data_IF_262967730671
#
_entry.id   IF_262967730671
#
_cell.length_a   1.000
_cell.length_b   1.000
_cell.length_c   1.000
_cell.angle_alpha   90.00
_cell.angle_beta   90.00
_cell.angle_gamma   90.00
#
_symmetry.space_group_name_H-M   'P 1'
#
loop_
_entity.id
_entity.type
_entity.pdbx_description
1 polymer ?
#
# COMPACT_ATOMS: atom_id res chain seq x y z
N UNK A 1 -53.40 21.95 -46.34
CA UNK A 1 -54.50 21.38 -44.98
C UNK A 1 -54.00 21.84 -43.73
N UNK A 2 -54.42 22.31 -42.91
CA UNK A 2 -54.67 22.92 -41.54
C UNK A 2 -54.61 21.86 -40.48
N UNK A 3 -53.16 21.88 -39.36
CA UNK A 3 -53.69 21.92 -38.06
C UNK A 3 -52.70 22.45 -37.29
N UNK A 4 -52.80 23.73 -36.66
CA UNK A 4 -53.03 24.39 -36.03
C UNK A 4 -52.94 23.64 -34.66
N UNK A 5 -52.10 23.86 -33.79
CA UNK A 5 -52.76 24.41 -32.21
C UNK A 5 -51.86 24.91 -31.32
N UNK A 6 -51.96 26.34 -30.57
CA UNK A 6 -51.05 26.90 -29.87
C UNK A 6 -52.11 26.62 -28.56
N UNK A 7 -50.86 26.54 -27.60
CA UNK A 7 -51.39 27.52 -26.18
C UNK A 7 -50.32 27.51 -25.12
N UNK A 8 -50.39 28.65 -24.50
CA UNK A 8 -49.30 29.45 -23.14
C UNK A 8 -50.00 28.84 -22.06
N UNK A 9 -49.19 28.95 -21.41
CA UNK A 9 -49.25 29.66 -19.61
C UNK A 9 -49.41 28.90 -18.47
N UNK A 10 -48.25 29.27 -17.88
CA UNK A 10 -48.20 29.75 -16.54
C UNK A 10 -48.56 28.28 -15.25
N UNK A 11 -47.71 28.38 -14.61
CA UNK A 11 -47.58 28.34 -12.48
C UNK A 11 -48.86 28.14 -11.87
N UNK A 12 -48.71 26.85 -11.56
CA UNK A 12 -48.58 26.79 -9.74
C UNK A 12 -48.28 25.62 -9.39
N UNK A 13 -47.50 25.81 -7.96
CA UNK A 13 -46.72 24.74 -7.19
C UNK A 13 -47.06 23.64 -7.05
N UNK A 14 -46.37 22.73 -6.29
CA UNK A 14 -46.94 21.71 -5.41
C UNK A 14 -45.50 21.22 -4.73
N UNK A 15 -45.41 21.16 -3.44
CA UNK A 15 -44.60 21.08 -2.81
C UNK A 15 -44.69 19.40 -2.49
N UNK A 16 -43.70 18.32 -2.65
CA UNK A 16 -43.39 17.27 -2.08
C UNK A 16 -42.51 16.79 -2.08
N UNK A 17 -41.59 16.18 -1.02
CA UNK A 17 -40.51 15.62 -0.55
C UNK A 17 -40.27 14.25 -1.26
N UNK A 18 -38.75 13.60 -1.51
CA UNK A 18 -38.60 12.69 -1.77
C UNK A 18 -37.14 12.88 -1.99
N UNK A 19 -36.30 12.27 -0.74
CA UNK A 19 -34.74 12.09 -0.45
C UNK A 19 -34.33 10.90 -1.64
N UNK A 20 -33.43 10.88 -2.31
CA UNK A 20 -32.44 10.14 -2.53
C UNK A 20 -31.23 10.64 -2.85
N UNK A 21 -30.60 10.85 -1.51
CA UNK A 21 -29.44 9.39 -1.51
C UNK A 21 -28.38 9.40 -2.79
N UNK A 22 -27.88 10.51 -3.08
CA UNK A 22 -26.72 10.51 -3.66
C UNK A 22 -25.37 9.40 -3.37
N UNK A 23 -25.73 8.13 -3.70
CA UNK A 23 -24.82 6.89 -3.32
C UNK A 23 -24.05 7.16 -4.76
N UNK A 24 -22.99 7.80 -4.27
CA UNK A 24 -21.82 7.74 -5.74
C UNK A 24 -21.03 6.50 -5.15
N UNK A 25 -21.11 5.85 -6.24
CA UNK A 25 -20.13 4.70 -6.29
C UNK A 25 -19.09 4.60 -5.73
N UNK A 26 -18.93 3.64 -4.93
CA UNK A 26 -17.34 3.12 -4.24
C UNK A 26 -17.26 2.13 -5.52
N UNK A 27 -16.85 2.34 -6.55
CA UNK A 27 -16.42 1.21 -7.37
C UNK A 27 -15.02 0.72 -7.37
N UNK A 28 -14.75 -0.34 -6.88
CA UNK A 28 -13.43 -1.33 -6.47
C UNK A 28 -12.53 -1.18 -7.45
N UNK A 29 -11.36 -0.77 -6.95
CA UNK A 29 -10.08 -0.38 -7.71
C UNK A 29 -9.74 -1.97 -8.40
N UNK A 30 -10.69 -2.75 -9.49
CA UNK A 30 -10.14 -3.60 -10.14
C UNK A 30 -9.04 -3.25 -11.72
N UNK A 31 -7.82 -3.59 -10.65
CA UNK A 31 -6.93 -3.26 -11.94
C UNK A 31 -6.91 -4.80 -12.45
N UNK A 32 -6.75 -4.55 -14.02
CA UNK A 32 -7.38 -6.05 -15.09
C UNK A 32 -5.60 -7.19 -14.74
N UNK A 33 -5.94 -8.08 -14.61
CA UNK A 33 -5.03 -9.20 -13.62
C UNK A 33 -4.25 -9.17 -15.52
N UNK A 34 -2.86 -9.34 -15.59
CA UNK A 34 -1.37 -9.31 -16.59
C UNK A 34 -1.78 -10.51 -17.24
N UNK A 35 -1.77 -11.11 -18.71
CA UNK A 35 -2.21 -11.66 -19.44
C UNK A 35 -1.20 -13.21 -19.29
N UNK A 36 -1.85 -14.14 -18.86
CA UNK A 36 -0.81 -15.31 -18.45
C UNK A 36 -0.60 -16.27 -19.81
N UNK A 37 0.86 -16.61 -19.73
CA UNK A 37 1.13 -17.07 -20.98
C UNK A 37 1.83 -18.80 -20.07
N UNK A 38 1.43 -19.11 -19.94
CA UNK A 38 2.05 -20.97 -19.39
C UNK A 38 3.47 -21.54 -20.04
N UNK A 39 4.18 -22.17 -19.39
CA UNK A 39 4.82 -23.33 -19.49
C UNK A 39 5.21 -23.75 -18.13
N UNK A 40 4.97 -24.87 -18.23
CA UNK A 40 5.41 -26.10 -16.77
C UNK A 40 6.38 -26.75 -16.72
N UNK A 41 7.07 -26.80 -16.09
CA UNK A 41 7.40 -28.40 -15.72
C UNK A 41 8.39 -28.58 -14.50
N UNK A 42 8.23 -29.87 -13.53
CA UNK A 42 8.65 -29.95 -12.01
C UNK A 42 10.49 -30.59 -12.20
N UNK A 43 10.74 -30.40 -11.07
CA UNK A 43 11.46 -31.89 -9.99
C UNK A 43 12.01 -31.55 -9.12
N UNK A 44 12.26 -31.76 -8.22
CA UNK A 44 13.00 -31.79 -6.57
C UNK A 44 13.81 -31.69 -5.98
N UNK A 45 13.28 -30.93 -4.96
CA UNK A 45 13.97 -31.57 -3.37
C UNK A 45 15.37 -31.42 -3.29
N UNK A 46 15.68 -31.01 -1.69
CA UNK A 46 16.13 -31.02 -0.70
C UNK A 46 16.23 -30.41 0.45
N UNK A 47 15.76 -30.74 1.76
CA UNK A 47 15.18 -30.09 2.78
C UNK A 47 16.42 -29.77 3.51
N UNK A 48 16.01 -28.09 4.20
CA UNK A 48 17.04 -27.99 5.48
C UNK A 48 16.04 -26.54 6.68
N UNK A 49 16.08 -27.10 7.57
CA UNK A 49 14.78 -26.22 8.43
C UNK A 49 15.57 -24.71 9.19
N UNK A 50 14.72 -23.61 9.06
CA UNK A 50 15.48 -22.70 9.85
C UNK A 50 14.31 -22.25 10.47
N UNK A 51 14.08 -21.52 11.53
CA UNK A 51 12.93 -21.19 12.25
C UNK A 51 12.63 -20.12 12.41
N UNK A 52 11.04 -19.82 12.38
CA UNK A 52 10.21 -18.35 11.99
C UNK A 52 10.65 -17.45 12.44
N UNK A 53 11.62 -16.24 12.60
CA UNK A 53 11.39 -15.02 13.22
C UNK A 53 10.54 -13.67 13.01
N UNK A 54 10.26 -12.82 13.95
CA UNK A 54 8.64 -12.29 14.16
C UNK A 54 9.11 -10.91 13.28
N UNK A 55 7.75 -10.02 12.74
CA UNK A 55 7.00 -9.25 13.31
C UNK A 55 8.10 -7.77 13.17
N UNK A 56 7.77 -7.24 11.77
CA UNK A 56 8.60 -5.86 12.01
C UNK A 56 8.37 -4.43 12.38
N UNK A 57 8.58 -3.96 13.25
CA UNK A 57 8.39 -2.80 14.26
C UNK A 57 9.09 -2.05 12.88
N UNK A 58 8.42 -0.56 13.00
CA UNK A 58 8.81 0.72 12.02
C UNK A 58 9.16 1.21 13.26
N UNK A 59 10.59 1.63 13.46
CA UNK A 59 10.67 2.71 14.16
C UNK A 59 10.94 4.28 14.05
N UNK A 60 9.95 5.08 14.63
CA UNK A 60 10.20 6.45 14.29
C UNK A 60 11.19 7.25 14.93
N UNK A 61 12.24 7.90 14.29
CA UNK A 61 13.48 8.55 14.59
C UNK A 61 13.46 9.87 14.44
N UNK A 62 13.74 10.49 15.57
CA UNK A 62 15.36 11.30 14.85
C UNK A 62 16.42 11.40 16.28
N UNK A 63 17.45 11.34 15.51
CA UNK A 63 18.82 10.94 16.63
C UNK A 63 19.21 11.88 17.30
N UNK A 64 19.65 10.87 18.64
CA UNK A 64 20.75 11.70 19.41
C UNK A 64 21.32 10.30 19.58
N UNK A 65 22.79 10.81 19.90
CA UNK A 65 23.71 9.99 20.32
C UNK A 65 23.75 8.95 21.15
N UNK A 66 24.92 7.66 21.37
CA UNK A 66 25.14 6.72 22.30
C UNK A 66 25.62 7.40 23.24
N UNK A 67 24.98 6.79 24.34
CA UNK A 67 25.36 6.37 26.16
C UNK A 67 24.78 5.24 26.00
N UNK A 68 25.43 4.31 26.48
CA UNK A 68 25.70 2.95 27.27
C UNK A 68 25.08 2.94 28.27
N UNK A 69 23.72 2.44 28.26
CA UNK A 69 23.11 2.46 29.82
C UNK A 69 21.77 2.71 30.19
N UNK A 70 20.96 2.32 29.46
CA UNK A 70 19.22 2.63 30.17
C UNK A 70 18.67 1.09 29.05
N UNK A 71 18.34 0.51 29.89
CA UNK A 71 17.12 -0.77 29.66
C UNK A 71 15.56 0.51 29.69
N UNK A 72 15.24 0.38 28.37
CA UNK A 72 13.76 0.67 28.21
C UNK A 72 12.66 0.64 29.26
N UNK A 73 12.93 1.23 30.62
CA UNK A 73 11.83 1.31 31.68
C UNK A 73 10.34 1.32 31.70
N UNK A 74 9.74 0.80 30.67
CA UNK A 74 7.95 0.70 30.26
C UNK A 74 7.52 1.55 31.43
N UNK A 75 6.73 2.85 31.24
CA UNK A 75 6.24 3.38 32.14
C UNK A 75 5.10 2.79 32.00
N UNK A 76 4.68 2.48 33.27
CA UNK A 76 3.10 1.76 33.60
C UNK A 76 2.23 3.10 33.33
N UNK A 77 1.69 3.56 32.49
CA UNK A 77 0.72 4.11 31.62
C UNK A 77 -0.34 3.85 32.86
N UNK A 78 -1.37 4.27 33.38
CA UNK A 78 -2.79 4.30 34.21
C UNK A 78 -3.60 4.21 32.46
N UNK A 79 -4.55 3.11 32.51
CA UNK A 79 -5.69 2.78 32.36
C UNK A 79 -6.85 3.75 31.76
N UNK A 80 -6.50 5.08 32.28
CA UNK A 80 -7.15 6.30 32.08
C UNK A 80 -6.00 7.06 30.53
N UNK A 81 -5.16 7.41 31.01
CA UNK A 81 -4.33 7.78 30.19
C UNK A 81 -4.48 6.87 28.96
N UNK A 82 -4.13 5.79 28.80
CA UNK A 82 -4.61 4.92 27.23
C UNK A 82 -5.59 4.90 26.88
N UNK A 83 -6.92 4.94 27.45
CA UNK A 83 -8.08 5.41 27.28
C UNK A 83 -8.61 7.17 26.64
N UNK A 84 -7.63 7.77 27.19
CA UNK A 84 -7.01 9.56 26.54
C UNK A 84 -6.47 9.10 25.13
N UNK A 85 -5.75 8.81 24.88
CA UNK A 85 -4.55 8.49 23.53
C UNK A 85 -5.57 7.82 22.72
N UNK A 86 -6.12 6.65 22.92
CA UNK A 86 -7.54 6.20 22.09
C UNK A 86 -8.21 7.00 21.11
N UNK A 87 -8.96 7.76 22.22
CA UNK A 87 -9.88 8.97 21.75
C UNK A 87 -8.92 10.12 21.17
N UNK A 88 -7.95 10.67 21.65
CA UNK A 88 -7.36 11.11 20.94
C UNK A 88 -6.81 10.59 18.87
N UNK A 89 -6.85 9.46 19.50
CA UNK A 89 -6.05 8.60 17.77
C UNK A 89 -7.54 8.44 17.19
N UNK A 90 -8.46 8.09 17.84
CA UNK A 90 -9.90 8.16 17.18
C UNK A 90 -10.23 9.43 16.36
N UNK A 91 -10.07 10.45 17.07
CA UNK A 91 -10.25 11.64 16.80
C UNK A 91 -9.21 12.32 15.22
N UNK A 92 -8.21 12.21 15.52
CA UNK A 92 -7.22 12.70 14.31
C UNK A 92 -7.64 11.82 13.37
N UNK A 93 -7.97 10.43 13.33
CA UNK A 93 -8.39 9.70 12.37
C UNK A 93 -9.62 10.02 11.92
N UNK A 94 -10.58 10.68 12.56
CA UNK A 94 -12.12 11.31 12.56
C UNK A 94 -12.04 12.24 11.07
N UNK A 95 -10.73 13.31 11.76
CA UNK A 95 -10.73 15.02 11.33
C UNK A 95 -10.03 14.02 9.76
N UNK A 96 -9.47 12.87 9.36
CA UNK A 96 -9.12 12.65 8.38
C UNK A 96 -9.91 12.18 6.89
N UNK A 97 -10.88 13.20 6.19
CA UNK A 97 -11.48 12.75 5.54
C UNK A 97 -11.26 11.62 4.76
N UNK A 98 -10.22 10.88 4.12
CA UNK A 98 -10.25 9.86 3.02
C UNK A 98 -9.97 8.68 3.79
N UNK A 99 -9.56 8.86 5.29
CA UNK A 99 -10.05 7.18 6.37
C UNK A 99 -11.38 7.47 6.64
N UNK A 100 -12.37 6.83 5.81
CA UNK A 100 -13.51 6.46 5.81
C UNK A 100 -14.20 5.08 7.02
N UNK A 101 -13.76 6.11 8.05
CA UNK A 101 -14.26 5.18 9.56
C UNK A 101 -15.68 4.47 9.62
N UNK A 102 -16.42 4.91 8.98
CA UNK A 102 -18.09 4.66 8.91
C UNK A 102 -18.49 3.97 8.24
N UNK A 103 -17.47 2.98 6.93
CA UNK A 103 -17.70 2.23 6.31
C UNK A 103 -16.97 0.83 6.76
N UNK A 104 -15.73 1.66 7.88
CA UNK A 104 -14.76 0.51 7.71
C UNK A 104 -14.08 0.80 8.94
N UNK A 105 -14.96 0.22 10.17
CA UNK A 105 -14.61 0.34 11.27
C UNK A 105 -13.25 0.25 11.51
N UNK A 106 -11.95 0.88 12.29
CA UNK A 106 -10.71 1.11 12.78
C UNK A 106 -10.76 0.42 14.40
N UNK A 107 -10.45 -0.32 15.03
CA UNK A 107 -10.31 -0.70 16.39
C UNK A 107 -8.87 -0.36 16.58
N UNK A 108 -9.12 0.73 17.66
CA UNK A 108 -7.67 1.08 17.89
C UNK A 108 -7.16 0.84 19.38
N UNK A 109 -6.24 0.37 20.09
CA UNK A 109 -5.72 -0.42 21.11
C UNK A 109 -4.59 0.81 21.42
N UNK A 110 -4.42 1.75 22.67
CA UNK A 110 -3.45 2.18 23.54
C UNK A 110 -2.48 1.16 24.53
N UNK A 111 -1.70 1.26 24.59
CA UNK A 111 -0.61 0.46 25.85
C UNK A 111 0.37 1.70 25.93
N UNK A 112 -0.16 2.38 26.77
CA UNK A 112 1.50 3.14 27.19
C UNK A 112 1.45 3.80 26.48
N UNK A 113 2.58 4.54 25.68
CA UNK A 113 3.02 4.71 24.33
C UNK A 113 3.39 4.20 22.79
N UNK A 114 2.80 3.19 23.26
CA UNK A 114 2.38 2.16 21.84
C UNK A 114 0.95 2.18 21.68
N UNK A 115 1.00 2.49 20.16
CA UNK A 115 -0.88 2.59 19.22
C UNK A 115 -0.75 1.15 18.72
N UNK A 116 -1.83 0.63 18.46
CA UNK A 116 -2.23 -0.42 17.81
C UNK A 116 -3.34 -0.25 16.80
N UNK A 117 -3.34 -0.29 15.32
CA UNK A 117 -4.19 -0.23 14.51
C UNK A 117 -4.53 -1.23 14.20
N UNK A 118 -5.80 -1.80 14.26
CA UNK A 118 -6.19 -3.20 13.78
C UNK A 118 -7.66 -3.05 12.90
N UNK A 119 -7.77 -3.92 12.00
CA UNK A 119 -8.95 -3.37 11.06
C UNK A 119 -8.70 -3.52 10.08
N UNK A 120 -9.52 -3.37 8.74
CA UNK A 120 -9.88 -3.17 7.15
C UNK A 120 -9.76 -1.83 6.48
N UNK A 121 -9.16 -1.79 5.48
CA UNK A 121 -9.16 -0.24 4.78
C UNK A 121 -9.94 -0.17 3.63
N UNK A 122 -10.06 0.94 3.31
CA UNK A 122 -10.40 0.84 1.51
C UNK A 122 -9.36 0.45 0.60
N UNK A 123 -8.08 1.45 0.94
CA UNK A 123 -7.00 1.70 0.11
C UNK A 123 -5.44 1.72 0.78
N UNK A 124 -4.09 1.62 -0.01
CA UNK A 124 -2.95 1.78 0.79
C UNK A 124 -2.77 3.35 1.64
N UNK A 125 -3.34 4.15 0.44
CA UNK A 125 -3.30 5.33 0.89
C UNK A 125 -4.08 6.23 2.27
N UNK A 126 -5.67 4.98 2.26
CA UNK A 126 -6.01 5.24 3.50
C UNK A 126 -5.25 4.75 4.81
N UNK A 127 -4.75 3.23 4.76
CA UNK A 127 -3.76 2.40 5.36
C UNK A 127 -2.77 3.55 5.92
N UNK A 128 -2.10 4.22 4.97
CA UNK A 128 -1.02 4.87 5.29
C UNK A 128 -1.04 6.18 5.95
N UNK A 129 -2.39 7.24 5.65
CA UNK A 129 -2.85 8.30 6.24
C UNK A 129 -3.15 8.06 7.69
N UNK A 130 -3.92 6.58 7.94
CA UNK A 130 -4.31 6.50 9.21
C UNK A 130 -3.46 6.07 9.98
N UNK A 131 -2.18 5.62 9.81
CA UNK A 131 -0.41 5.15 10.15
C UNK A 131 -0.15 6.66 10.79
N UNK A 132 -0.15 7.21 9.70
CA UNK A 132 0.67 8.82 9.96
C UNK A 132 -0.42 9.88 11.13
N UNK A 133 -1.51 9.72 10.82
CA UNK A 133 -2.03 10.83 11.52
C UNK A 133 -2.19 9.94 12.94
N UNK A 134 -2.34 8.42 13.61
CA UNK A 134 -2.21 7.94 14.97
C UNK A 134 -0.57 8.80 15.46
N UNK A 135 0.69 8.22 14.69
CA UNK A 135 2.01 8.76 14.98
C UNK A 135 1.92 10.28 14.92
N UNK A 136 0.97 11.30 14.69
CA UNK A 136 0.86 12.85 14.76
C UNK A 136 0.58 13.33 16.09
N UNK A 137 -0.22 12.40 17.00
CA UNK A 137 -0.84 12.36 18.13
C UNK A 137 0.54 12.83 19.36
N UNK A 138 0.24 13.36 19.75
CA UNK A 138 1.65 13.88 21.20
C UNK A 138 1.29 12.79 22.24
N UNK A 139 1.87 11.88 22.47
CA UNK A 139 2.01 11.00 23.15
C UNK A 139 2.32 9.92 23.04
N UNK A 140 2.26 9.17 21.24
CA UNK A 140 2.88 8.37 20.64
C UNK A 140 3.73 8.41 20.57
N UNK A 141 4.81 7.38 20.85
CA UNK A 141 5.86 6.81 20.00
C UNK A 141 6.44 6.08 19.02
N UNK A 142 5.35 4.94 19.24
CA UNK A 142 5.68 3.72 18.18
C UNK A 142 3.92 3.36 17.93
N UNK A 143 3.65 3.14 16.75
CA UNK A 143 2.31 2.73 16.24
C UNK A 143 2.77 0.93 15.50
N UNK A 144 1.77 0.83 16.08
CA UNK A 144 2.03 -0.75 15.15
C UNK A 144 0.52 -0.93 14.08
N UNK A 145 0.92 -0.57 12.92
CA UNK A 145 0.24 -1.42 12.04
C UNK A 145 -0.18 -2.79 11.69
N UNK A 146 -1.31 -2.93 11.55
CA UNK A 146 -2.38 -4.30 11.56
C UNK A 146 -3.51 -4.20 10.71
N UNK A 147 -3.37 -3.10 10.30
CA UNK A 147 -4.33 -2.61 8.97
C UNK A 147 -3.97 -3.43 7.81
N UNK A 148 -5.62 -3.77 7.10
CA UNK A 148 -5.60 -4.28 6.20
C UNK A 148 -6.17 -3.85 5.20
N UNK A 149 -5.59 -4.05 3.59
CA UNK A 149 -6.42 -3.01 3.29
C UNK A 149 -7.40 -4.23 2.06
N UNK A 150 -8.58 -3.61 1.98
CA UNK A 150 -9.89 -4.40 1.59
C UNK A 150 -9.23 -4.95 0.05
N UNK A 151 -9.43 -6.29 -0.22
CA UNK A 151 -8.95 -6.97 -1.39
C UNK A 151 -9.75 -6.44 -2.61
N UNK A 152 -8.99 -6.25 -3.72
CA UNK A 152 -9.97 -5.98 -5.00
C UNK A 152 -10.64 -6.71 -5.35
N UNK A 153 -10.53 -8.41 -4.96
CA UNK A 153 -11.03 -9.72 -5.40
C UNK A 153 -11.07 -10.77 -4.51
N UNK A 154 -11.60 -11.33 -4.21
CA UNK A 154 -11.76 -12.55 -3.61
C UNK A 154 -10.54 -13.80 -4.14
N UNK A 155 -9.43 -14.03 -3.60
CA UNK A 155 -8.58 -14.91 -4.46
C UNK A 155 -8.16 -15.57 -2.62
N UNK A 156 -7.71 -16.86 -3.26
CA UNK A 156 -7.00 -18.04 -1.73
C UNK A 156 -5.99 -17.21 -1.93
N UNK A 157 -5.16 -17.61 -0.69
CA UNK A 157 -3.99 -17.45 -0.82
C UNK A 157 -2.71 -18.30 -1.30
N UNK A 158 -2.89 -19.16 -2.24
CA UNK A 158 -2.51 -19.88 -3.02
C UNK A 158 -2.36 -19.62 -4.48
N UNK A 159 -4.07 -18.59 -4.84
CA UNK A 159 -4.15 -17.66 -6.09
C UNK A 159 -3.14 -16.29 -6.16
N UNK A 160 -3.12 -15.66 -4.97
CA UNK A 160 -3.01 -15.06 -4.19
C UNK A 160 -0.95 -14.90 -4.53
N UNK A 161 -0.53 -16.05 -4.21
CA UNK A 161 0.75 -16.26 -4.26
C UNK A 161 1.24 -16.71 -5.56
N UNK A 162 0.62 -17.36 -6.77
CA UNK A 162 0.79 -17.50 -8.31
C UNK A 162 0.76 -16.02 -9.03
N UNK A 163 0.24 -15.46 -8.23
CA UNK A 163 -0.22 -13.79 -9.27
C UNK A 163 0.85 -12.88 -8.92
N UNK A 164 1.60 -13.04 -7.87
CA UNK A 164 3.09 -12.08 -7.09
C UNK A 164 4.36 -12.77 -7.56
N UNK A 165 4.01 -14.20 -7.73
CA UNK A 165 5.17 -14.66 -8.23
C UNK A 165 5.38 -14.92 -10.00
N UNK A 166 4.15 -15.00 -10.59
CA UNK A 166 4.02 -13.86 -12.22
C UNK A 166 4.24 -12.94 -12.07
N UNK A 167 4.07 -11.86 -11.35
CA UNK A 167 5.03 -10.64 -11.28
C UNK A 167 5.78 -10.56 -11.12
N UNK A 168 6.50 -10.81 -10.25
CA UNK A 168 8.17 -10.59 -10.46
C UNK A 168 8.52 -11.43 -11.27
N UNK A 169 8.15 -12.72 -12.16
CA UNK A 169 8.73 -13.28 -12.91
C UNK A 169 8.58 -12.49 -14.56
N UNK A 170 7.89 -12.15 -14.42
CA UNK A 170 7.45 -11.14 -15.98
C UNK A 170 8.02 -9.69 -16.12
N UNK A 171 8.45 -9.18 -14.17
CA UNK A 171 9.42 -8.15 -14.59
C UNK A 171 10.76 -8.14 -14.98
N UNK A 172 11.15 -7.34 -16.19
CA UNK A 172 12.18 -7.30 -17.02
C UNK A 172 13.13 -6.96 -15.51
N UNK A 173 13.37 -6.04 -14.84
CA UNK A 173 14.22 -5.46 -14.08
C UNK A 173 14.84 -6.75 -13.05
N UNK A 174 13.48 -7.12 -12.62
CA UNK A 174 13.94 -8.68 -11.80
C UNK A 174 14.38 -9.78 -12.64
N UNK A 175 15.04 -9.43 -13.60
CA UNK A 175 15.58 -11.07 -14.06
C UNK A 175 16.37 -11.76 -13.83
N UNK A 176 17.34 -11.28 -12.92
CA UNK A 176 19.10 -11.41 -13.27
C UNK A 176 18.89 -11.92 -11.62
N UNK A 177 17.23 -12.09 -10.90
CA UNK A 177 17.59 -12.69 -9.70
C UNK A 177 17.05 -14.12 -9.55
N UNK A 178 17.27 -15.06 -8.85
CA UNK A 178 16.59 -16.16 -8.22
C UNK A 178 15.31 -15.72 -7.47
N UNK A 179 13.99 -16.59 -8.01
CA UNK A 179 12.84 -15.75 -7.67
C UNK A 179 12.33 -17.53 -7.12
N UNK A 180 11.77 -17.55 -5.70
CA UNK A 180 11.35 -19.07 -4.84
C UNK A 180 9.90 -18.41 -4.42
N UNK A 181 9.35 -18.99 -4.08
CA UNK A 181 8.00 -19.28 -3.87
C UNK A 181 7.86 -20.12 -2.46
N UNK A 182 7.04 -19.62 -1.26
CA UNK A 182 6.92 -20.65 -0.33
C UNK A 182 5.37 -21.21 -0.39
N UNK A 183 4.95 -22.22 -0.34
CA UNK A 183 3.70 -22.81 -0.12
C UNK A 183 3.03 -22.73 1.15
N UNK A 184 1.68 -23.12 1.64
CA UNK A 184 1.33 -22.64 2.93
C UNK A 184 1.60 -24.20 3.86
N UNK A 185 2.53 -25.21 2.78
CA UNK A 185 2.68 -26.26 3.81
C UNK A 185 4.72 -25.86 4.21
N UNK A 186 5.17 -24.92 3.52
CA UNK A 186 6.71 -24.52 4.16
C UNK A 186 7.72 -25.00 2.38
N UNK A 187 7.00 -25.77 1.79
CA UNK A 187 7.63 -26.46 0.69
C UNK A 187 7.99 -25.07 -0.22
N UNK A 188 9.49 -24.60 -0.92
CA UNK A 188 10.08 -24.11 -1.60
C UNK A 188 9.79 -24.41 -2.82
N UNK A 189 9.56 -23.55 -4.05
CA UNK A 189 9.78 -24.32 -4.99
C UNK A 189 10.81 -22.90 -5.56
N UNK A 190 11.79 -23.16 -6.54
CA UNK A 190 12.16 -22.75 -7.46
C UNK A 190 12.00 -21.97 -8.85
N UNK A 191 11.14 -21.28 -8.90
CA UNK A 191 10.11 -20.23 -9.92
C UNK A 191 11.48 -19.86 -10.94
N UNK A 192 12.29 -19.39 -10.74
CA UNK A 192 13.33 -18.90 -11.85
C UNK A 192 14.80 -19.23 -10.94
N UNK A 193 15.88 -19.37 -11.39
CA UNK A 193 17.07 -20.17 -11.35
C UNK A 193 17.96 -19.39 -12.66
N UNK A 194 18.39 -18.34 -12.67
CA UNK A 194 19.24 -17.07 -13.53
C UNK A 194 21.15 -17.97 -13.09
N UNK A 195 22.01 -18.39 -14.29
CA UNK A 195 22.88 -19.40 -13.80
C UNK A 195 23.83 -18.07 -13.15
N UNK A 196 24.39 -16.60 -13.43
CA UNK A 196 24.54 -15.86 -12.61
C UNK A 196 23.47 -14.99 -11.99
N UNK A 197 22.86 -15.17 -10.41
CA UNK A 197 21.60 -14.58 -9.60
C UNK A 197 22.50 -13.09 -8.95
N UNK A 198 22.05 -12.20 -9.28
CA UNK A 198 22.41 -10.90 -8.86
C UNK A 198 21.69 -11.15 -7.21
N UNK A 199 20.79 -12.01 -6.73
CA UNK A 199 20.31 -11.99 -5.41
C UNK A 199 19.18 -13.50 -5.66
N UNK A 200 18.67 -13.46 -4.51
CA UNK A 200 17.53 -14.35 -4.08
C UNK A 200 16.33 -13.65 -3.55
N UNK A 201 15.08 -13.65 -4.41
CA UNK A 201 13.61 -13.05 -3.73
C UNK A 201 12.48 -14.51 -3.63
N UNK A 202 12.83 -14.18 -1.98
CA UNK A 202 11.68 -15.59 -1.66
C UNK A 202 10.08 -14.78 -1.64
N UNK A 203 9.35 -15.63 -1.63
CA UNK A 203 7.92 -14.95 -1.63
C UNK A 203 7.21 -16.42 -0.63
N UNK A 204 6.43 -15.54 0.12
CA UNK A 204 5.20 -16.44 1.00
C UNK A 204 4.35 -15.60 0.69
N UNK A 205 2.62 -16.23 1.26
CA UNK A 205 1.26 -15.92 1.07
C UNK A 205 1.22 -16.26 2.63
N UNK A 206 0.61 -15.75 3.37
CA UNK A 206 -0.40 -16.12 4.63
C UNK A 206 -2.10 -15.43 4.83
N UNK A 207 -2.51 -16.25 5.25
CA UNK A 207 -4.01 -15.72 5.59
C UNK A 207 -3.72 -14.71 6.42
N UNK A 208 -4.68 -13.34 6.40
CA UNK A 208 -6.18 -13.41 5.06
C UNK A 208 -5.87 -13.00 4.03
N UNK A 209 -4.29 -12.91 3.45
CA UNK A 209 -3.91 -12.35 2.10
C UNK A 209 -2.22 -11.56 2.64
N UNK A 210 -1.70 -11.72 3.45
CA UNK A 210 -0.48 -10.94 3.74
C UNK A 210 0.74 -11.48 2.90
N UNK A 211 1.33 -10.71 2.59
CA UNK A 211 2.66 -11.28 1.51
C UNK A 211 3.53 -11.11 2.01
N UNK A 212 4.89 -11.85 2.21
CA UNK A 212 6.10 -11.85 2.47
C UNK A 212 6.97 -11.61 1.62
N UNK A 213 8.27 -10.78 1.67
CA UNK A 213 9.00 -10.65 0.56
C UNK A 213 9.89 -10.75 1.49
N UNK A 214 11.34 -11.66 1.16
CA UNK A 214 12.64 -11.86 1.77
C UNK A 214 13.67 -12.51 1.03
N UNK A 215 14.82 -12.28 1.35
CA UNK A 215 16.16 -12.47 0.86
C UNK A 215 17.05 -11.38 0.46
N UNK A 216 17.71 -11.45 -0.63
CA UNK A 216 18.28 -10.24 -0.78
C UNK A 216 18.28 -9.56 -2.58
N UNK A 217 18.57 -8.13 -2.31
CA UNK A 217 18.44 -7.42 -3.88
C UNK A 217 20.22 -6.79 -3.66
N UNK A 218 20.04 -6.01 -5.03
CA UNK A 218 21.09 -5.56 -4.77
C UNK A 218 21.09 -3.99 -5.13
N UNK A 219 19.46 -3.33 -5.40
CA UNK A 219 19.50 -1.80 -5.04
C UNK A 219 18.32 -2.04 -4.18
N UNK A 220 18.02 -0.87 -3.98
CA UNK A 220 16.81 -0.12 -2.81
C UNK A 220 15.67 0.18 -4.23
N UNK A 221 15.77 0.10 -5.38
CA UNK A 221 15.02 0.31 -6.32
C UNK A 221 14.32 -0.89 -6.43
N UNK A 222 14.72 -2.03 -6.54
CA UNK A 222 14.49 -3.64 -6.97
C UNK A 222 13.74 -4.06 -5.56
N UNK A 223 14.29 -3.32 -4.31
CA UNK A 223 13.33 -3.86 -3.35
C UNK A 223 12.28 -3.54 -3.00
N UNK A 224 11.93 -2.08 -3.65
CA UNK A 224 10.89 -1.08 -3.61
C UNK A 224 10.02 -1.88 -4.59
N UNK A 225 10.36 -1.57 -5.81
CA UNK A 225 9.53 -2.23 -6.74
C UNK A 225 8.94 -3.87 -6.17
N UNK A 226 9.53 -4.69 -6.00
CA UNK A 226 9.21 -5.96 -5.55
C UNK A 226 8.26 -5.57 -4.41
N UNK A 227 7.98 -4.55 -3.57
CA UNK A 227 7.21 -4.31 -2.55
C UNK A 227 5.95 -4.55 -3.50
N UNK A 228 5.93 -3.01 -4.41
CA UNK A 228 4.71 -2.30 -5.33
C UNK A 228 4.25 -3.75 -6.06
N UNK A 229 5.11 -4.18 -7.10
CA UNK A 229 4.44 -5.60 -7.98
C UNK A 229 3.30 -6.52 -6.68
N UNK A 230 3.76 -6.45 -5.26
CA UNK A 230 2.95 -7.46 -4.62
C UNK A 230 1.58 -7.18 -3.81
N UNK A 231 2.14 -5.90 -3.79
CA UNK A 231 0.84 -4.61 -3.93
C UNK A 231 -0.26 -4.86 -4.89
N UNK A 232 0.19 -4.47 -5.71
CA UNK A 232 -0.56 -4.70 -7.38
C UNK A 232 -1.33 -5.70 -7.36
N UNK A 233 -1.12 -7.09 -6.68
CA UNK A 233 -1.94 -8.09 -6.85
C UNK A 233 -2.87 -7.98 -6.08
N UNK A 234 -4.15 -8.04 -7.02
CA UNK A 234 -6.16 -7.89 -6.21
C UNK A 234 -6.21 -8.52 -5.15
N UNK A 235 -5.73 -9.75 -4.44
CA UNK A 235 -5.98 -10.59 -3.57
C UNK A 235 -5.15 -9.93 -2.11
N UNK A 236 -4.30 -9.13 -2.38
CA UNK A 236 -3.14 -8.72 -1.01
C UNK A 236 -3.59 -7.48 -0.64
N UNK A 237 -3.57 -7.66 0.91
CA UNK A 237 -4.20 -7.29 1.81
C UNK A 237 -2.96 -6.84 2.40
N UNK A 238 -1.85 -7.11 2.72
CA UNK A 238 -0.76 -6.50 3.33
C UNK A 238 0.33 -7.14 2.59
N UNK A 239 1.24 -6.58 2.50
CA UNK A 239 2.86 -6.68 2.42
C UNK A 239 4.12 -6.21 3.23
N UNK A 240 4.46 -6.98 3.66
CA UNK A 240 6.09 -6.99 4.38
C UNK A 240 7.19 -7.82 3.68
N UNK A 241 7.54 -6.08 3.09
CA UNK A 241 8.64 -6.14 2.01
C UNK A 241 10.19 -6.09 3.49
N UNK A 242 10.57 -7.45 3.60
CA UNK A 242 11.89 -7.69 4.43
C UNK A 242 13.14 -8.11 3.46
N UNK A 243 13.47 -7.83 1.88
CA UNK A 243 14.32 -7.72 1.24
C UNK A 243 15.66 -6.96 1.54
N UNK A 244 16.90 -7.72 1.95
CA UNK A 244 18.27 -6.82 2.40
C UNK A 244 18.80 -6.81 1.37
N UNK A 245 19.25 -5.42 1.14
CA UNK A 245 20.35 -4.71 0.06
C UNK A 245 21.59 -4.54 0.45
N UNK A 246 22.32 -5.64 -0.35
CA UNK A 246 23.62 -6.25 -0.40
C UNK A 246 23.73 -5.86 -1.40
N UNK A 247 25.44 -4.63 -1.79
CA UNK A 247 26.02 -3.63 -0.60
C UNK A 247 24.60 -2.98 -0.23
N UNK A 248 25.14 -2.42 1.21
CA UNK A 248 24.01 -1.47 1.29
C UNK A 248 23.83 0.24 0.80
N UNK A 249 23.02 0.46 0.26
CA UNK A 249 22.70 1.64 -0.43
C UNK A 249 22.31 3.24 0.42
N UNK A 250 22.73 4.39 0.38
CA UNK A 250 22.10 5.13 1.37
C UNK A 250 20.79 5.41 0.70
N UNK A 251 19.48 5.57 2.16
CA UNK A 251 18.54 5.74 1.59
C UNK A 251 18.05 7.19 1.54
N UNK A 252 17.82 8.08 0.41
CA UNK A 252 17.34 9.61 0.81
C UNK A 252 16.49 10.08 -0.45
N UNK A 253 16.21 11.22 -0.26
CA UNK A 253 15.03 11.26 -0.58
C UNK A 253 15.47 11.08 -2.64
N UNK A 254 16.50 11.02 -3.08
CA UNK A 254 16.21 11.01 -4.78
C UNK A 254 15.86 9.41 -5.24
N UNK A 255 16.57 8.06 -4.25
CA UNK A 255 16.58 7.03 -3.90
C UNK A 255 14.95 6.56 -3.78
N UNK A 256 14.18 7.84 -3.00
CA UNK A 256 12.53 7.51 -2.79
C UNK A 256 12.35 7.82 -4.52
N UNK A 257 12.77 9.39 -4.71
CA UNK A 257 11.99 9.30 -5.90
C UNK A 257 12.43 8.75 -6.99
N UNK A 258 13.34 8.22 -7.79
CA UNK A 258 13.84 7.20 -8.55
C UNK A 258 13.03 6.15 -8.43
N UNK A 259 12.16 5.57 -7.42
CA UNK A 259 11.93 4.17 -7.22
C UNK A 259 10.06 4.77 -7.42
N UNK A 260 9.28 6.08 -7.27
CA UNK A 260 8.02 6.30 -7.35
C UNK A 260 8.44 6.67 -8.93
N UNK A 261 9.53 6.70 -9.56
CA UNK A 261 8.98 7.64 -10.85
C UNK A 261 9.09 5.89 -12.17
N UNK A 262 9.91 4.81 -11.31
CA UNK A 262 9.88 3.76 -12.04
C UNK A 262 8.45 3.24 -11.80
N UNK A 263 7.65 3.13 -10.41
CA UNK A 263 6.36 2.47 -9.98
C UNK A 263 5.63 3.09 -11.12
N UNK A 264 5.54 4.21 -11.43
CA UNK A 264 4.81 5.24 -12.07
C UNK A 264 4.72 4.98 -13.49
N UNK A 265 5.98 4.63 -14.05
CA UNK A 265 6.42 4.39 -15.27
C UNK A 265 5.78 3.01 -15.93
N UNK A 266 5.92 2.00 -14.71
CA UNK A 266 5.50 0.84 -14.69
C UNK A 266 4.08 0.55 -15.25
N UNK A 267 2.78 1.69 -14.46
CA UNK A 267 2.10 1.43 -13.99
C UNK A 267 0.82 2.01 -15.49
N UNK A 268 0.84 0.95 -16.53
CA UNK A 268 0.29 1.48 -17.95
C UNK A 268 -1.37 2.34 -17.66
N UNK A 269 -1.60 1.95 -16.42
CA UNK A 269 -3.07 2.92 -16.16
C UNK A 269 -2.63 4.21 -15.67
N UNK A 270 -1.51 4.83 -15.88
CA UNK A 270 -1.49 5.82 -15.32
C UNK A 270 -0.25 6.92 -16.44
N UNK A 271 -0.92 7.62 -17.01
CA UNK A 271 -0.33 8.76 -18.12
C UNK A 271 0.54 9.88 -17.69
N UNK A 272 1.66 9.72 -17.61
CA UNK A 272 2.60 10.17 -16.31
C UNK A 272 3.43 11.80 -17.40
N UNK A 273 2.92 11.94 -18.57
CA UNK A 273 3.42 12.54 -19.50
C UNK A 273 3.44 14.02 -19.55
N UNK A 274 2.64 14.34 -18.72
CA UNK A 274 2.79 15.69 -18.35
C UNK A 274 2.71 16.10 -16.27
N UNK A 275 3.33 15.01 -15.86
CA UNK A 275 2.99 14.99 -14.58
C UNK A 275 4.40 15.10 -14.04
N UNK A 276 4.95 15.81 -12.94
CA UNK A 276 6.33 16.34 -12.40
C UNK A 276 6.21 15.60 -11.32
N UNK A 277 6.86 15.19 -10.63
CA UNK A 277 7.76 14.31 -9.38
C UNK A 277 8.72 15.10 -8.76
N UNK A 278 8.31 15.94 -7.23
CA UNK A 278 9.82 15.89 -6.45
C UNK A 278 9.42 15.28 -4.82
N UNK A 279 10.82 15.00 -4.25
CA UNK A 279 11.01 14.09 -3.13
C UNK A 279 11.57 15.46 -2.07
N UNK A 280 11.21 15.26 -0.80
CA UNK A 280 12.02 16.28 -0.40
C UNK A 280 11.37 15.70 1.79
N UNK A 281 12.48 15.34 2.26
CA UNK A 281 12.19 14.32 3.75
C UNK A 281 11.49 13.88 3.69
N UNK A 282 11.71 12.38 2.18
CA UNK A 282 10.84 11.47 2.49
C UNK A 282 9.38 11.73 1.65
N UNK A 283 8.57 13.27 1.93
CA UNK A 283 7.18 13.68 1.09
C UNK A 283 7.37 13.51 -0.75
N UNK A 284 6.78 13.10 -1.05
CA UNK A 284 6.50 12.79 -2.31
C UNK A 284 5.25 13.96 -2.67
N UNK A 285 6.03 14.68 -3.44
CA UNK A 285 4.74 15.74 -4.47
C UNK A 285 4.55 15.75 -5.62
N UNK A 286 3.43 15.12 -6.32
CA UNK A 286 3.20 14.73 -7.52
C UNK A 286 2.18 16.21 -7.79
N UNK A 287 3.00 16.45 -8.48
CA UNK A 287 1.94 17.66 -9.84
C UNK A 287 2.22 17.96 -11.32
N UNK A 288 1.63 18.95 -11.67
CA UNK A 288 1.18 18.60 -13.33
C UNK A 288 -0.39 18.41 -13.61
N UNK A 289 -0.54 18.42 -15.12
CA UNK A 289 -1.34 17.56 -15.61
C UNK A 289 -1.58 15.89 -16.09
N UNK A 290 -2.79 15.62 -15.22
CA UNK A 290 -3.19 14.48 -15.62
C UNK A 290 -4.75 13.58 -16.52
N UNK A 291 -5.27 12.85 -17.17
CA UNK A 291 -5.72 12.70 -18.35
C UNK A 291 -7.42 12.85 -16.87
N UNK A 292 -7.16 12.05 -16.07
CA UNK A 292 -8.70 11.69 -15.17
C UNK A 292 -8.54 12.18 -13.85
N UNK A 293 -9.76 12.50 -12.87
CA UNK A 293 -9.79 12.05 -11.52
C UNK A 293 -8.87 10.29 -11.15
N UNK A 294 -9.69 9.69 -12.07
CA UNK A 294 -9.36 8.10 -11.50
C UNK A 294 -7.60 7.91 -11.82
N UNK A 295 -6.94 8.51 -12.83
CA UNK A 295 -5.42 8.13 -12.62
C UNK A 295 -4.68 8.96 -11.37
N UNK A 296 -5.55 10.14 -11.36
CA UNK A 296 -5.00 11.37 -10.51
C UNK A 296 -4.53 10.51 -9.14
N UNK A 297 -6.04 9.70 -8.80
CA UNK A 297 -6.03 8.52 -7.88
C UNK A 297 -5.05 7.53 -7.69
N UNK A 298 -5.09 6.92 -8.91
CA UNK A 298 -4.10 5.46 -8.94
C UNK A 298 -3.19 5.90 -9.03
N UNK A 299 -2.70 7.38 -8.99
CA UNK A 299 -0.62 7.94 -9.12
C UNK A 299 -0.66 8.27 -7.42
N UNK A 300 -1.50 8.18 -6.95
CA UNK A 300 -1.53 8.42 -5.57
C UNK A 300 -1.19 7.25 -4.76
N UNK A 301 -1.87 6.40 -5.32
CA UNK A 301 -1.88 4.72 -4.44
C UNK A 301 -0.58 4.07 -4.53
N UNK A 302 0.36 4.77 -5.77
CA UNK A 302 1.37 4.05 -6.74
C UNK A 302 2.44 4.75 -5.90
N UNK A 303 2.68 5.73 -5.39
CA UNK A 303 3.55 6.64 -4.68
C UNK A 303 3.41 6.16 -3.18
N UNK A 304 1.93 5.95 -2.27
CA UNK A 304 2.03 5.08 -0.95
C UNK A 304 2.33 3.45 -0.75
N UNK A 305 2.50 3.12 -2.25
CA UNK A 305 3.18 1.52 -2.57
C UNK A 305 4.85 1.65 -2.25
N UNK A 306 5.18 2.60 -2.51
CA UNK A 306 6.33 3.23 -2.49
C UNK A 306 7.09 2.85 -0.83
N UNK A 307 8.15 1.71 -0.40
CA UNK A 307 8.73 2.08 0.85
C UNK A 307 9.75 2.93 1.00
N UNK A 308 9.49 3.53 2.15
CA UNK A 308 10.08 5.08 2.58
C UNK A 308 9.25 6.36 2.21
N UNK A 309 8.82 6.15 1.66
CA UNK A 309 7.55 7.33 1.32
C UNK A 309 6.55 7.70 2.85
N UNK A 310 6.99 8.45 3.29
CA UNK A 310 6.36 9.52 4.45
C UNK A 310 5.27 9.76 4.23
N UNK A 311 5.02 10.61 3.28
CA UNK A 311 3.74 10.98 3.26
C UNK A 311 3.64 11.83 1.52
N UNK A 312 2.25 11.89 0.93
CA UNK A 312 2.24 12.18 -0.46
C UNK A 312 1.26 13.66 -0.45
N UNK A 313 1.83 14.46 -1.29
CA UNK A 313 1.13 15.71 -1.38
C UNK A 313 0.83 15.24 -3.16
N UNK A 314 -0.68 14.98 -3.05
CA UNK A 314 -1.52 15.01 -4.52
C UNK A 314 -1.77 15.94 -4.99
N UNK A 315 -1.55 17.12 -5.52
CA UNK A 315 -0.85 18.39 -6.24
C UNK A 315 -1.47 18.46 -7.89
N UNK A 316 -2.18 17.13 -8.51
CA UNK A 316 -2.11 16.80 -9.89
C UNK A 316 -3.72 17.45 -10.29
N UNK A 317 -3.73 18.29 -11.38
CA UNK A 317 -5.25 18.38 -12.05
C UNK A 317 -5.35 17.55 -12.91
N UNK A 318 -6.10 16.92 -13.05
CA UNK A 318 -7.38 16.33 -14.21
C UNK A 318 -7.79 17.34 -15.00
N UNK A 319 -7.20 17.17 -16.41
CA UNK A 319 -7.50 17.69 -17.56
C UNK A 319 -8.29 17.45 -18.63
N UNK A 320 -9.61 17.99 -17.83
CA UNK A 320 -10.54 17.09 -18.63
C UNK A 320 -10.23 17.00 -20.11
N UNK A 321 -10.61 15.56 -21.15
CA UNK A 321 -10.95 16.10 -22.61
C UNK A 321 -11.67 16.55 -23.19
N UNK A 322 -11.17 17.38 -23.90
CA UNK A 322 -12.10 18.39 -24.61
C UNK A 322 -12.97 17.96 -25.59
#
# INVERSE_FOLDING_TARGET
MRSSFSASSSLTGCKQRGGRRDAEDAEVIVKRPYPKNLCALCVSATSALLPPSPLIAIPAHPIESLVPGVIPTTRKTTMSENRELEKQVHAALEVEHRVNLHRYPVTIRAEGDVVTLDGTVENIAAKRRAVLAAAGVPGVREVIDQLLVEPAGRMGVDEILHHVRDALIEEPALCNYKIVSVNKKDEREIDRDPAEAAGEIIVSVEEPGRVFLGGQVKSLSHRRLAGVLAWWVAGSMDVANHLEVVPPEEDNDGEILDAVELVLEKDHAVDTGDMTLGCKDAVVTLSGGIPTGRQKFLAECDAWYVEGVRDVVNELVPVDPA
#
